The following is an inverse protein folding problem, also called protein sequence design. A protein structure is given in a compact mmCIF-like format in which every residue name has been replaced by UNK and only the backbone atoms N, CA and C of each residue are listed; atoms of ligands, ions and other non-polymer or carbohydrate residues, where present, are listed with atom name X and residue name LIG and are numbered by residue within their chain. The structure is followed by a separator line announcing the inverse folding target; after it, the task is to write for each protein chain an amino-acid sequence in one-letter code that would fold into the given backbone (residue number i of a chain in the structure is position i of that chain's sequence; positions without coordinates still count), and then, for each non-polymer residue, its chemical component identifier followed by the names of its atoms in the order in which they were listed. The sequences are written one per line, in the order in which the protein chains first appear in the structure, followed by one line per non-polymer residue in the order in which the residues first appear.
data_IF_933483258863
#
_entry.id   IF_933483258863
#
_cell.length_a   1.000
_cell.length_b   1.000
_cell.length_c   1.000
_cell.angle_alpha   90.00
_cell.angle_beta   90.00
_cell.angle_gamma   90.00
#
_symmetry.space_group_name_H-M   'P 1'
#
loop_
_entity.id
_entity.type
_entity.pdbx_description
1 polymer ?
#
# COMPACT_ATOMS: atom_id res chain seq x y z
N UNK A 1 -3.24 -6.44 -56.75
CA UNK A 1 -2.95 -5.74 -55.75
C UNK A 1 -1.00 -5.69 -56.16
N UNK A 2 -0.80 -4.40 -56.27
CA UNK A 2 0.82 -4.23 -56.91
C UNK A 2 1.45 -3.51 -55.59
N UNK A 3 2.47 -4.09 -55.17
CA UNK A 3 2.95 -3.89 -54.09
C UNK A 3 4.29 -3.11 -54.84
N UNK A 4 4.46 -1.57 -54.52
CA UNK A 4 5.13 -0.85 -54.52
C UNK A 4 6.54 -0.55 -54.12
N UNK A 5 7.63 -0.63 -54.00
CA UNK A 5 9.27 -0.75 -53.10
C UNK A 5 9.51 0.86 -52.97
N UNK A 6 8.43 1.47 -52.11
CA UNK A 6 9.16 3.04 -51.84
C UNK A 6 10.64 2.75 -51.29
N UNK A 7 11.35 3.44 -52.10
CA UNK A 7 13.08 3.41 -51.35
C UNK A 7 13.05 4.39 -50.36
N UNK A 8 13.55 4.16 -49.20
CA UNK A 8 14.07 5.50 -48.37
C UNK A 8 14.73 6.34 -48.74
N UNK A 9 13.91 7.67 -48.89
CA UNK A 9 15.01 8.93 -48.75
C UNK A 9 16.45 9.05 -48.39
N UNK A 10 17.48 9.32 -49.32
CA UNK A 10 18.66 8.83 -49.23
C UNK A 10 19.12 8.57 -47.80
N UNK A 11 20.04 8.04 -47.81
CA UNK A 11 20.63 7.82 -46.25
C UNK A 11 21.00 9.11 -45.78
N UNK A 12 20.21 9.38 -44.67
CA UNK A 12 20.78 10.96 -43.81
C UNK A 12 22.72 10.65 -43.45
N UNK A 13 22.96 11.55 -43.95
CA UNK A 13 24.80 11.54 -43.50
C UNK A 13 24.89 11.07 -41.82
N UNK A 14 25.89 9.92 -41.82
CA UNK A 14 25.88 9.78 -40.62
C UNK A 14 26.01 10.66 -39.18
N UNK A 15 25.27 11.11 -39.12
CA UNK A 15 25.18 12.13 -37.97
C UNK A 15 26.06 11.50 -36.77
N UNK A 16 27.18 12.17 -36.27
CA UNK A 16 27.97 11.45 -35.24
C UNK A 16 27.58 11.21 -33.58
N UNK A 17 27.57 9.82 -33.52
CA UNK A 17 26.70 9.46 -32.38
C UNK A 17 27.40 10.59 -30.94
N UNK A 18 26.94 11.17 -30.46
CA UNK A 18 27.46 12.20 -29.08
C UNK A 18 27.47 10.74 -28.08
N UNK A 19 28.53 11.11 -27.76
CA UNK A 19 29.27 10.12 -26.78
C UNK A 19 29.68 10.65 -25.50
N UNK A 20 29.08 10.36 -24.18
CA UNK A 20 30.03 10.40 -23.00
C UNK A 20 31.00 9.36 -22.49
N UNK A 21 31.63 9.28 -21.70
CA UNK A 21 32.29 8.11 -20.68
C UNK A 21 31.48 8.43 -19.28
N UNK A 22 30.87 7.45 -18.32
CA UNK A 22 30.78 7.48 -17.05
C UNK A 22 31.80 6.87 -16.23
N UNK A 23 32.35 7.38 -15.25
CA UNK A 23 33.59 6.82 -14.15
C UNK A 23 32.83 7.02 -12.83
N UNK A 24 33.03 6.07 -11.97
CA UNK A 24 33.49 5.91 -10.62
C UNK A 24 34.32 5.44 -10.10
N UNK A 25 35.29 6.30 -9.17
CA UNK A 25 35.97 6.08 -8.34
C UNK A 25 36.02 5.96 -7.26
N UNK A 26 36.91 4.76 -6.89
CA UNK A 26 36.73 4.84 -5.11
C UNK A 26 37.91 5.10 -4.21
N UNK A 27 37.96 5.43 -3.45
CA UNK A 27 38.75 6.15 -2.57
C UNK A 27 40.29 5.13 -2.53
N UNK A 28 39.85 3.72 -2.57
CA UNK A 28 41.34 3.30 -2.42
C UNK A 28 41.92 3.14 -3.79
N UNK A 29 41.24 3.50 -4.64
CA UNK A 29 41.52 3.46 -6.38
C UNK A 29 43.20 4.45 -6.35
N UNK A 30 43.06 5.13 -5.69
CA UNK A 30 44.29 6.49 -5.40
C UNK A 30 45.20 5.72 -4.86
N UNK A 31 45.28 4.92 -4.15
CA UNK A 31 46.51 3.94 -3.64
C UNK A 31 47.29 3.14 -4.90
N UNK A 32 46.29 2.62 -5.69
CA UNK A 32 46.90 1.56 -6.70
C UNK A 32 47.01 1.95 -8.10
N UNK A 33 47.40 3.75 -8.26
CA UNK A 33 47.53 4.25 -9.51
C UNK A 33 46.44 4.27 -10.58
N UNK A 34 45.24 3.88 -10.29
CA UNK A 34 44.01 4.42 -10.72
C UNK A 34 43.15 5.90 -10.59
N UNK A 35 44.17 6.65 -10.80
CA UNK A 35 43.49 8.03 -10.82
C UNK A 35 42.44 8.78 -11.50
N UNK A 36 41.88 9.70 -11.17
CA UNK A 36 40.94 9.50 -11.54
C UNK A 36 41.36 10.91 -13.19
N UNK A 37 42.39 11.02 -13.40
CA UNK A 37 43.34 11.43 -14.37
C UNK A 37 43.14 10.63 -15.18
N UNK A 38 43.57 9.24 -15.14
CA UNK A 38 44.03 8.07 -15.44
C UNK A 38 42.88 7.97 -16.24
N UNK A 39 41.78 7.75 -15.97
CA UNK A 39 40.09 7.42 -16.49
C UNK A 39 39.56 8.72 -16.96
N UNK A 40 40.11 9.30 -17.12
CA UNK A 40 39.37 10.91 -18.28
C UNK A 40 40.57 10.66 -19.09
N UNK A 41 41.88 10.29 -19.39
CA UNK A 41 42.88 10.45 -20.45
C UNK A 41 42.85 9.40 -21.03
N UNK A 42 41.88 8.12 -20.69
CA UNK A 42 41.61 7.13 -21.03
C UNK A 42 40.13 7.41 -21.85
N UNK A 43 39.64 6.91 -21.69
CA UNK A 43 37.90 7.87 -21.84
C UNK A 43 38.36 9.24 -23.24
N UNK A 44 39.25 10.50 -22.87
CA UNK A 44 38.97 11.17 -24.00
C UNK A 44 39.83 10.68 -25.16
N UNK A 45 40.84 9.93 -24.93
CA UNK A 45 41.71 9.11 -25.87
C UNK A 45 40.88 8.18 -26.88
N UNK A 46 40.14 7.19 -26.11
CA UNK A 46 38.90 6.37 -26.57
C UNK A 46 37.73 7.07 -27.75
N UNK A 47 37.32 7.99 -27.02
CA UNK A 47 36.19 8.91 -27.69
C UNK A 47 36.76 9.18 -29.04
N UNK A 48 37.95 10.48 -28.78
CA UNK A 48 37.98 11.30 -29.60
C UNK A 48 39.24 10.09 -30.92
N UNK A 49 39.42 9.43 -30.86
CA UNK A 49 40.01 8.20 -31.95
C UNK A 49 39.21 8.13 -33.12
N UNK A 50 37.71 7.82 -32.17
CA UNK A 50 36.92 7.28 -33.08
C UNK A 50 36.31 8.28 -33.91
N UNK A 51 36.18 8.32 -35.25
CA UNK A 51 35.57 9.76 -36.56
C UNK A 51 34.24 9.52 -36.06
N UNK A 52 33.67 8.54 -36.07
CA UNK A 52 31.88 8.71 -35.86
C UNK A 52 31.60 9.18 -34.60
N UNK A 53 32.35 9.67 -33.50
CA UNK A 53 32.02 9.90 -32.46
C UNK A 53 32.03 11.79 -32.19
N UNK A 54 31.10 12.23 -31.64
CA UNK A 54 31.02 13.47 -30.64
C UNK A 54 31.47 13.33 -29.46
N UNK A 55 32.31 14.03 -28.87
CA UNK A 55 32.85 13.83 -27.72
C UNK A 55 32.28 15.03 -27.03
N UNK A 56 31.03 14.36 -26.10
CA UNK A 56 29.96 15.27 -25.05
C UNK A 56 30.72 15.74 -23.82
N UNK A 57 31.56 14.45 -23.21
CA UNK A 57 32.47 14.86 -22.12
C UNK A 57 32.68 13.61 -20.86
N UNK A 58 32.96 13.89 -20.05
CA UNK A 58 33.22 12.59 -18.99
C UNK A 58 32.81 13.03 -17.40
N UNK A 59 31.50 12.30 -17.17
CA UNK A 59 30.80 12.36 -15.63
C UNK A 59 31.70 11.60 -14.71
N UNK A 60 31.76 12.29 -13.69
CA UNK A 60 32.84 11.25 -12.80
C UNK A 60 32.05 11.69 -11.50
N UNK A 61 31.92 10.51 -10.33
CA UNK A 61 31.61 10.68 -8.87
C UNK A 61 32.67 10.07 -8.23
N UNK A 62 33.24 10.72 -7.61
CA UNK A 62 34.19 10.13 -6.60
C UNK A 62 33.61 9.66 -4.84
N UNK A 63 34.31 8.58 -4.82
CA UNK A 63 33.84 7.26 -3.87
C UNK A 63 33.14 7.63 -2.52
N UNK A 64 31.80 7.54 -2.62
CA UNK A 64 30.71 7.85 -1.31
C UNK A 64 31.00 5.87 -0.61
N UNK A 65 31.77 6.47 0.36
CA UNK A 65 31.91 5.63 1.63
C UNK A 65 30.20 5.70 1.79
N UNK A 66 29.96 4.71 1.87
CA UNK A 66 28.63 4.41 2.69
C UNK A 66 27.55 5.08 2.67
N UNK A 67 25.89 4.31 1.71
CA UNK A 67 24.68 4.50 2.36
C UNK A 67 23.77 5.70 1.70
N UNK A 68 24.65 6.87 1.09
CA UNK A 68 23.94 8.11 0.44
C UNK A 68 23.91 7.91 -0.89
N UNK A 69 23.09 8.22 -1.50
CA UNK A 69 22.71 7.84 -3.34
C UNK A 69 23.01 9.34 -4.01
N UNK A 70 24.08 9.73 -3.43
CA UNK A 70 24.79 11.50 -4.13
C UNK A 70 25.63 11.36 -4.97
N UNK A 71 24.80 10.79 -6.39
CA UNK A 71 25.28 10.81 -7.62
C UNK A 71 25.39 12.28 -8.52
N UNK A 72 25.68 13.27 -8.08
CA UNK A 72 25.10 14.13 -8.93
C UNK A 72 26.07 14.31 -10.46
N UNK A 73 27.37 14.00 -10.49
CA UNK A 73 27.41 13.82 -11.90
C UNK A 73 26.40 12.18 -13.15
N UNK A 74 26.40 11.44 -12.10
CA UNK A 74 25.30 10.36 -12.63
C UNK A 74 23.89 10.88 -13.25
N UNK A 75 23.50 11.51 -11.88
CA UNK A 75 21.86 12.65 -12.55
C UNK A 75 22.33 13.31 -13.67
N UNK A 76 23.58 14.27 -13.53
CA UNK A 76 23.41 15.46 -14.91
C UNK A 76 23.80 14.51 -15.65
N UNK A 77 24.24 13.42 -16.22
CA UNK A 77 24.11 12.77 -17.44
C UNK A 77 23.31 12.24 -17.73
N UNK A 78 22.41 11.51 -16.89
CA UNK A 78 20.99 10.96 -17.31
C UNK A 78 20.27 12.09 -17.84
N UNK A 79 20.21 13.16 -17.48
CA UNK A 79 19.34 14.61 -17.77
C UNK A 79 19.61 14.29 -18.99
N UNK A 80 21.03 14.74 -19.34
CA UNK A 80 21.19 15.47 -20.96
C UNK A 80 21.27 14.11 -21.94
N UNK A 81 20.66 12.79 -21.53
CA UNK A 81 20.34 11.62 -22.20
C UNK A 81 19.02 11.85 -22.43
N UNK A 82 18.21 12.09 -21.23
CA UNK A 82 16.84 12.49 -21.34
C UNK A 82 16.66 13.91 -22.28
N UNK A 83 17.45 14.81 -22.40
CA UNK A 83 17.50 15.88 -23.86
C UNK A 83 17.95 15.62 -24.70
N UNK A 84 17.92 14.56 -24.81
CA UNK A 84 18.86 14.04 -26.46
C UNK A 84 19.90 14.73 -26.91
N UNK A 85 20.53 15.05 -25.94
CA UNK A 85 22.26 15.04 -26.09
C UNK A 85 23.15 14.34 -26.04
N UNK A 86 22.57 13.10 -25.46
CA UNK A 86 23.86 11.98 -25.75
C UNK A 86 23.14 10.61 -25.87
N UNK A 87 24.02 9.91 -26.82
CA UNK A 87 23.23 9.02 -27.83
C UNK A 87 24.03 7.77 -27.39
N UNK A 88 25.42 7.79 -27.06
CA UNK A 88 26.54 6.87 -26.10
C UNK A 88 26.96 7.02 -24.78
N UNK A 89 26.85 6.05 -23.75
CA UNK A 89 27.52 5.95 -22.55
C UNK A 89 28.20 5.02 -22.68
N UNK A 90 29.54 5.21 -22.18
CA UNK A 90 30.63 4.17 -21.98
C UNK A 90 31.43 3.98 -20.28
N UNK A 91 31.00 2.96 -20.05
CA UNK A 91 31.69 2.94 -18.51
C UNK A 91 31.99 1.45 -18.53
N UNK A 92 33.67 1.32 -17.37
CA UNK A 92 34.35 -0.04 -17.66
C UNK A 92 33.28 -0.91 -16.98
N UNK A 93 32.41 -1.03 -16.19
CA UNK A 93 31.98 -2.45 -16.13
C UNK A 93 30.14 -1.60 -15.23
N UNK A 94 29.62 -2.67 -15.10
CA UNK A 94 27.49 -2.70 -15.00
C UNK A 94 27.77 -2.27 -12.90
N UNK A 95 29.06 -3.09 -12.68
CA UNK A 95 29.10 -2.55 -11.15
C UNK A 95 29.60 -1.54 -11.01
N UNK A 96 30.35 -0.58 -11.86
CA UNK A 96 30.64 0.72 -12.13
C UNK A 96 29.50 1.48 -12.41
N UNK A 97 28.55 1.30 -13.26
CA UNK A 97 26.92 1.96 -13.63
C UNK A 97 26.13 2.41 -12.50
N UNK A 98 26.00 1.21 -11.89
CA UNK A 98 25.17 0.91 -10.53
C UNK A 98 25.39 0.47 -9.62
N UNK A 99 25.01 0.66 -7.90
CA UNK A 99 25.06 -0.04 -6.91
C UNK A 99 24.78 -1.36 -6.98
N UNK A 100 23.61 -1.18 -7.11
CA UNK A 100 22.90 -2.86 -7.09
C UNK A 100 21.89 -3.14 -8.75
N UNK A 101 21.51 -4.51 -8.86
CA UNK A 101 21.04 -4.58 -10.30
C UNK A 101 20.05 -4.40 -10.32
N UNK A 102 19.03 -3.61 -9.50
CA UNK A 102 17.60 -3.32 -9.58
C UNK A 102 17.74 -2.15 -10.42
N UNK A 103 18.73 -0.85 -10.22
CA UNK A 103 19.42 0.08 -10.47
C UNK A 103 19.55 0.51 -11.87
N UNK A 104 20.61 -0.81 -12.07
CA UNK A 104 21.16 -0.87 -13.59
C UNK A 104 19.98 -1.05 -14.24
N UNK A 105 18.84 -2.05 -14.37
CA UNK A 105 17.91 -2.96 -15.08
C UNK A 105 16.96 -1.12 -15.21
N UNK A 106 16.79 -0.59 -14.56
CA UNK A 106 15.98 0.44 -14.51
C UNK A 106 16.06 1.51 -15.63
N UNK A 107 17.89 1.85 -15.11
CA UNK A 107 18.38 3.18 -16.13
C UNK A 107 18.61 2.67 -17.59
N UNK A 108 19.58 1.22 -17.69
CA UNK A 108 19.22 0.73 -18.79
C UNK A 108 17.76 0.69 -19.88
N UNK A 109 16.86 0.20 -18.98
CA UNK A 109 15.54 -0.15 -20.11
C UNK A 109 15.44 1.78 -20.00
N UNK A 110 15.01 2.44 -19.42
CA UNK A 110 14.93 4.44 -19.94
C UNK A 110 16.11 4.27 -20.60
N UNK A 111 17.30 4.73 -20.67
CA UNK A 111 17.63 4.52 -21.21
C UNK A 111 17.65 3.83 -23.19
N UNK A 112 17.31 3.08 -23.07
CA UNK A 112 17.16 2.43 -23.89
C UNK A 112 15.91 2.82 -24.69
N UNK A 113 14.99 2.85 -24.16
CA UNK A 113 13.47 3.59 -24.78
C UNK A 113 13.43 4.91 -24.93
N UNK A 114 14.49 5.27 -24.32
CA UNK A 114 14.91 7.19 -25.17
C UNK A 114 16.01 7.00 -26.36
N UNK A 115 16.34 5.69 -26.57
CA UNK A 115 17.13 5.30 -27.79
C UNK A 115 19.32 5.51 -27.58
N UNK A 116 19.15 5.89 -26.40
CA UNK A 116 20.38 6.09 -25.66
C UNK A 116 21.65 4.55 -25.23
N UNK A 117 22.11 4.09 -25.97
CA UNK A 117 23.45 3.20 -26.09
C UNK A 117 24.03 3.28 -24.55
N UNK A 118 24.06 2.35 -23.71
CA UNK A 118 25.32 1.82 -23.15
C UNK A 118 25.86 1.04 -22.83
N UNK A 119 27.56 1.09 -23.02
CA UNK A 119 28.66 0.22 -23.55
C UNK A 119 29.24 0.12 -22.04
N UNK A 120 29.30 -1.36 -22.01
CA UNK A 120 30.18 -2.20 -20.74
C UNK A 120 31.13 -2.87 -21.15
N UNK A 121 32.93 -2.11 -21.01
CA UNK A 121 33.75 -2.44 -21.63
C UNK A 121 34.13 -3.72 -21.28
N UNK A 122 34.20 -3.93 -19.87
CA UNK A 122 34.96 -5.30 -19.09
C UNK A 122 33.45 -6.95 -19.38
N UNK A 123 32.59 -6.08 -19.38
CA UNK A 123 31.47 -7.39 -19.56
C UNK A 123 31.38 -7.18 -21.74
N UNK A 124 31.66 -6.35 -22.23
CA UNK A 124 31.66 -6.94 -23.44
C UNK A 124 30.57 -6.65 -24.25
N UNK A 125 29.54 -5.86 -23.58
CA UNK A 125 28.19 -5.78 -23.61
C UNK A 125 27.77 -4.13 -24.08
N UNK A 126 26.45 -4.20 -25.34
CA UNK A 126 25.70 -3.36 -25.61
C UNK A 126 24.33 -3.15 -25.43
N UNK A 127 23.86 -2.02 -24.81
CA UNK A 127 22.47 -2.12 -24.60
C UNK A 127 21.76 -2.25 -25.69
N UNK A 128 22.19 -1.62 -26.98
CA UNK A 128 21.17 -1.91 -28.06
C UNK A 128 21.54 -2.76 -28.82
N UNK A 129 22.59 -3.56 -28.68
CA UNK A 129 22.76 -5.36 -29.19
C UNK A 129 21.69 -5.95 -29.12
N UNK A 130 21.59 -7.69 -29.51
CA UNK A 130 20.60 -8.54 -29.45
C UNK A 130 20.96 -9.09 -27.90
N UNK A 131 22.66 -9.18 -27.87
CA UNK A 131 22.69 -9.47 -26.33
C UNK A 131 22.59 -9.33 -25.13
N UNK A 132 21.97 -7.33 -25.34
CA UNK A 132 21.07 -7.06 -24.02
C UNK A 132 20.13 -7.57 -23.54
N UNK A 133 19.28 -8.31 -24.27
CA UNK A 133 17.92 -8.93 -23.67
C UNK A 133 18.62 -10.34 -22.70
N UNK A 134 19.71 -10.84 -23.15
CA UNK A 134 20.11 -12.00 -22.30
C UNK A 134 20.45 -11.77 -20.89
N UNK A 135 21.04 -10.32 -20.76
CA UNK A 135 22.05 -9.71 -19.82
C UNK A 135 20.95 -8.72 -19.17
N UNK A 136 20.05 -8.27 -19.44
CA UNK A 136 19.12 -7.96 -18.80
C UNK A 136 17.96 -9.17 -18.28
N UNK A 137 17.81 -10.24 -18.42
CA UNK A 137 17.22 -11.33 -17.93
C UNK A 137 18.16 -11.83 -16.60
N UNK A 138 19.12 -11.81 -17.17
CA UNK A 138 20.65 -12.66 -15.85
C UNK A 138 20.10 -11.77 -14.65
N UNK A 139 20.61 -10.10 -15.21
CA UNK A 139 20.24 -9.03 -14.35
C UNK A 139 18.87 -9.12 -13.50
N UNK A 140 18.12 -9.16 -14.48
CA UNK A 140 16.85 -9.27 -13.86
C UNK A 140 16.53 -10.53 -12.53
N UNK A 141 17.08 -11.52 -13.15
CA UNK A 141 16.93 -12.65 -11.69
C UNK A 141 17.41 -12.77 -10.77
N UNK A 142 18.83 -11.74 -10.65
CA UNK A 142 19.84 -11.62 -9.38
C UNK A 142 18.97 -10.77 -8.81
N UNK A 143 17.93 -9.72 -9.51
CA UNK A 143 17.62 -8.34 -8.91
C UNK A 143 16.28 -9.08 -7.92
N UNK A 144 15.43 -10.03 -8.87
CA UNK A 144 15.00 -11.13 -7.97
C UNK A 144 14.94 -11.51 -6.80
N UNK A 145 16.00 -12.25 -6.98
CA UNK A 145 16.82 -13.09 -5.57
C UNK A 145 17.04 -12.15 -4.64
N UNK A 146 17.85 -11.26 -5.00
CA UNK A 146 18.03 -10.21 -3.48
C UNK A 146 17.14 -9.49 -3.13
N UNK A 147 15.77 -9.01 -3.92
CA UNK A 147 14.97 -8.80 -3.62
C UNK A 147 14.03 -9.87 -2.26
N UNK A 148 13.87 -11.08 -3.08
CA UNK A 148 13.47 -11.86 -1.75
C UNK A 148 14.55 -12.53 -0.79
N UNK A 149 15.80 -12.49 -0.95
CA UNK A 149 16.63 -12.62 0.06
C UNK A 149 16.19 -11.45 1.49
N UNK A 150 16.81 -10.08 0.87
CA UNK A 150 16.06 -9.15 1.91
C UNK A 150 15.16 -9.39 2.59
N UNK A 151 14.00 -9.27 1.75
CA UNK A 151 12.82 -10.19 2.18
C UNK A 151 12.48 -11.33 3.44
N UNK A 152 12.98 -12.24 2.99
CA UNK A 152 13.16 -13.75 3.89
C UNK A 152 14.27 -13.71 4.95
N UNK A 153 15.27 -11.86 5.05
CA UNK A 153 16.07 -12.09 6.15
C UNK A 153 15.38 -10.89 7.21
N UNK A 154 14.59 -9.70 6.48
CA UNK A 154 13.54 -9.11 7.49
C UNK A 154 12.83 -10.00 7.97
N UNK A 155 12.28 -11.27 7.42
CA UNK A 155 10.96 -11.99 8.10
C UNK A 155 11.88 -13.07 9.86
N UNK A 156 13.24 -13.04 8.93
CA UNK A 156 13.90 -14.20 10.11
C UNK A 156 14.31 -13.29 11.06
N UNK A 157 14.50 -12.22 11.38
CA UNK A 157 14.78 -11.15 11.86
C UNK A 157 13.81 -10.96 12.98
N UNK A 158 12.69 -10.80 12.54
CA UNK A 158 11.24 -10.34 13.25
C UNK A 158 10.92 -11.48 14.22
N UNK A 159 10.91 -12.83 13.33
CA UNK A 159 10.66 -14.11 13.92
C UNK A 159 11.63 -14.41 15.19
N UNK A 160 12.59 -13.98 15.00
CA UNK A 160 13.87 -14.04 16.06
C UNK A 160 13.36 -13.04 17.48
N UNK A 161 12.85 -12.00 17.21
CA UNK A 161 12.65 -11.08 17.81
C UNK A 161 11.42 -11.45 18.43
N UNK A 162 9.97 -12.27 17.98
CA UNK A 162 9.66 -12.75 18.30
C UNK A 162 9.04 -13.96 19.26
N UNK A 163 10.52 -15.08 19.12
CA UNK A 163 11.19 -15.70 19.69
C UNK A 163 11.47 -15.24 20.78
N UNK A 164 12.18 -14.40 20.82
CA UNK A 164 12.44 -13.78 22.15
C UNK A 164 11.67 -12.93 22.97
N UNK A 165 10.55 -12.71 22.61
CA UNK A 165 9.42 -11.78 23.09
C UNK A 165 10.03 -10.17 23.22
N UNK A 166 10.79 -10.08 22.09
CA UNK A 166 10.85 -8.24 21.76
C UNK A 166 9.94 -7.83 21.14
N UNK A 167 9.63 -6.36 21.71
CA UNK A 167 8.27 -5.64 21.48
C UNK A 167 8.66 -5.23 20.19
N UNK A 168 7.69 -5.30 19.32
CA UNK A 168 8.16 -4.80 17.64
C UNK A 168 6.20 -3.46 17.67
N UNK A 169 6.76 -2.74 18.35
CA UNK A 169 5.38 -1.78 18.62
C UNK A 169 5.63 -0.47 18.00
N UNK A 170 4.77 0.36 17.29
CA UNK A 170 4.52 1.70 17.33
C UNK A 170 4.13 2.78 18.15
N UNK A 171 4.97 3.11 19.00
CA UNK A 171 4.53 3.79 20.59
C UNK A 171 3.77 5.13 19.37
N UNK A 172 4.01 5.32 18.48
CA UNK A 172 3.65 7.29 17.98
C UNK A 172 2.43 6.94 17.68
N UNK A 173 1.52 5.68 17.09
CA UNK A 173 0.40 5.07 17.31
C UNK A 173 -0.77 4.59 17.73
N UNK A 174 0.18 4.27 19.51
CA UNK A 174 -0.87 3.75 20.68
C UNK A 174 -0.89 4.58 21.75
N UNK A 175 -1.98 4.88 21.94
CA UNK A 175 -2.76 5.61 22.94
C UNK A 175 -2.41 5.01 24.50
N UNK A 176 -1.91 5.99 25.19
CA UNK A 176 -1.30 5.23 26.51
C UNK A 176 -0.41 4.90 26.92
N UNK A 177 0.64 4.77 25.68
CA UNK A 177 2.24 4.31 26.54
C UNK A 177 3.21 5.13 24.99
N UNK A 178 4.24 5.50 25.29
CA UNK A 178 5.33 5.82 25.35
C UNK A 178 6.22 4.45 24.94
N UNK A 179 7.43 4.78 24.51
CA UNK A 179 8.99 4.06 24.67
C UNK A 179 9.78 4.62 25.30
N UNK A 180 10.59 4.07 26.32
CA UNK A 180 12.14 4.65 27.13
C UNK A 180 12.99 4.12 26.26
N UNK A 181 13.96 4.30 26.32
CA UNK A 181 15.62 4.39 26.07
C UNK A 181 15.87 3.09 25.87
N UNK A 182 15.33 2.35 26.01
CA UNK A 182 15.19 1.07 25.65
C UNK A 182 14.30 0.15 24.82
N UNK A 183 13.21 0.77 24.37
CA UNK A 183 12.39 0.67 23.43
C UNK A 183 11.13 -0.29 24.18
N UNK A 184 11.41 -0.16 25.51
CA UNK A 184 9.76 -0.72 26.60
C UNK A 184 9.06 0.12 26.39
N UNK A 185 7.50 -0.47 26.56
CA UNK A 185 6.40 0.23 27.02
C UNK A 185 6.24 1.09 28.29
N UNK A 186 6.49 2.20 28.40
CA UNK A 186 6.20 2.97 29.44
C UNK A 186 4.48 3.46 29.88
N UNK A 187 3.99 3.78 30.73
CA UNK A 187 2.60 4.59 30.46
C UNK A 187 2.57 5.64 30.54
N UNK A 188 2.24 6.64 29.57
CA UNK A 188 1.93 7.97 29.61
C UNK A 188 0.80 7.91 30.30
N UNK A 189 0.87 9.02 31.26
CA UNK A 189 -0.26 9.01 32.19
C UNK A 189 -1.34 10.03 32.04
N UNK A 190 -1.21 11.29 31.02
CA UNK A 190 -2.09 12.04 30.68
C UNK A 190 -2.74 10.98 29.51
N UNK A 191 -2.20 9.98 28.69
CA UNK A 191 -2.94 9.52 27.20
C UNK A 191 -3.90 8.25 28.32
N UNK A 192 -2.72 7.65 29.30
CA UNK A 192 -3.89 6.50 29.92
C UNK A 192 -5.00 7.16 30.32
N UNK A 193 -5.18 7.94 31.16
CA UNK A 193 -6.70 8.64 31.62
C UNK A 193 -7.85 8.13 30.89
N UNK A 194 -7.13 8.56 29.38
CA UNK A 194 -8.48 8.47 27.93
C UNK A 194 -8.67 7.00 27.69
N UNK A 195 -7.82 6.17 28.01
CA UNK A 195 -8.28 4.70 28.07
C UNK A 195 -9.01 4.19 29.23
N UNK A 196 -8.23 5.04 30.51
CA UNK A 196 -9.54 4.16 31.42
C UNK A 196 -10.91 4.61 31.71
N UNK A 197 -10.49 5.89 31.22
CA UNK A 197 -11.94 6.50 31.01
C UNK A 197 -13.09 5.41 29.74
N UNK A 198 -12.42 5.65 28.90
CA UNK A 198 -13.08 4.12 27.40
C UNK A 198 -13.59 3.26 28.24
N UNK A 199 -13.03 2.66 29.13
CA UNK A 199 -13.32 1.23 29.60
C UNK A 199 -14.32 1.54 30.39
N UNK A 200 -13.78 2.04 31.82
CA UNK A 200 -14.83 3.03 32.79
C UNK A 200 -16.08 2.82 32.29
N UNK A 201 -16.49 3.96 30.92
CA UNK A 201 -18.03 4.22 30.42
C UNK A 201 -18.51 3.03 29.63
N UNK A 202 -18.07 2.06 28.94
CA UNK A 202 -18.19 1.05 28.47
C UNK A 202 -18.76 0.37 29.49
N UNK A 203 -17.93 -0.03 30.61
CA UNK A 203 -18.65 -1.04 31.92
C UNK A 203 -19.64 -0.54 32.67
N UNK A 204 -19.97 1.02 32.51
CA UNK A 204 -21.09 1.78 32.71
C UNK A 204 -22.38 1.55 32.30
N UNK A 205 -22.41 0.91 30.91
CA UNK A 205 -23.37 0.72 30.07
C UNK A 205 -23.74 1.67 28.80
N UNK A 206 -22.35 2.29 28.92
CA UNK A 206 -22.68 3.53 27.25
C UNK A 206 -21.92 2.72 26.25
N UNK A 207 -22.63 2.68 24.67
CA UNK A 207 -22.30 2.35 23.58
C UNK A 207 -21.11 2.60 23.25
N UNK A 208 -20.35 2.01 22.25
CA UNK A 208 -19.28 2.90 21.44
C UNK A 208 -19.48 3.52 20.92
N UNK A 209 -21.02 4.06 20.03
CA UNK A 209 -21.05 5.35 19.47
C UNK A 209 -21.50 6.11 20.47
N UNK A 210 -22.14 6.14 21.64
CA UNK A 210 -22.03 7.15 22.42
C UNK A 210 -21.00 7.93 22.95
N UNK A 211 -19.78 6.45 23.40
CA UNK A 211 -18.28 7.27 23.41
C UNK A 211 -17.40 7.63 22.68
N UNK A 212 -17.92 7.15 21.58
CA UNK A 212 -16.86 8.20 20.45
C UNK A 212 -17.84 9.90 20.28
N UNK A 213 -18.89 9.96 20.46
CA UNK A 213 -19.32 11.32 20.48
C UNK A 213 -19.34 11.89 21.65
N UNK A 214 -18.75 11.60 22.89
CA UNK A 214 -18.89 12.26 23.79
C UNK A 214 -17.37 12.71 23.72
N UNK A 215 -16.77 11.66 23.28
CA UNK A 215 -14.78 12.19 23.49
C UNK A 215 -14.78 13.27 22.35
N UNK A 216 -15.52 13.23 20.78
CA UNK A 216 -15.70 14.22 19.90
C UNK A 216 -16.12 15.50 20.41
N UNK A 217 -17.10 15.45 21.45
CA UNK A 217 -17.81 16.64 21.82
C UNK A 217 -16.74 17.42 22.14
N UNK A 218 -16.41 16.82 23.54
CA UNK A 218 -15.27 16.84 24.25
C UNK A 218 -13.24 17.88 23.65
N UNK A 219 -13.59 17.89 22.38
CA UNK A 219 -12.42 18.27 21.69
C UNK A 219 -11.18 17.09 22.24
N UNK A 220 -11.40 15.75 22.48
CA UNK A 220 -10.15 14.78 22.94
C UNK A 220 -10.03 14.41 21.62
N UNK A 221 -8.74 14.68 20.90
CA UNK A 221 -8.39 13.86 19.88
C UNK A 221 -7.77 12.79 20.11
N UNK A 222 -7.78 11.79 19.23
CA UNK A 222 -6.95 10.75 18.92
C UNK A 222 -5.35 10.77 19.19
N UNK A 223 -4.71 9.86 19.39
CA UNK A 223 -2.95 9.87 19.12
C UNK A 223 -2.83 10.55 17.78
N UNK A 224 -3.24 10.57 16.35
CA UNK A 224 -2.82 11.12 15.45
C UNK A 224 -2.92 11.98 15.32
N UNK A 225 -4.34 12.87 16.25
CA UNK A 225 -4.56 14.15 16.20
C UNK A 225 -6.53 14.29 15.73
N UNK A 226 -6.60 13.01 15.32
CA UNK A 226 -7.67 12.63 14.61
C UNK A 226 -9.20 12.30 14.96
N UNK A 227 -10.28 12.78 14.40
CA UNK A 227 -11.84 12.89 15.25
C UNK A 227 -11.66 11.25 15.45
N UNK A 228 -12.41 10.60 16.75
CA UNK A 228 -12.83 9.56 17.21
C UNK A 228 -13.99 8.59 16.31
N UNK A 229 -13.44 7.65 15.52
CA UNK A 229 -14.49 6.73 15.27
C UNK A 229 -14.65 5.67 15.90
N UNK A 230 -15.65 4.69 15.44
CA UNK A 230 -16.36 3.14 16.59
C UNK A 230 -15.31 2.27 16.31
N UNK A 231 -14.61 2.22 15.17
CA UNK A 231 -13.55 1.38 14.49
C UNK A 231 -12.25 1.28 15.52
N UNK A 232 -11.81 2.56 15.76
CA UNK A 232 -10.81 3.19 17.20
C UNK A 232 -11.04 2.45 18.27
N UNK A 233 -12.44 2.82 18.81
CA UNK A 233 -12.46 2.44 20.27
C UNK A 233 -12.64 1.12 20.28
N UNK A 234 -13.70 0.13 19.17
CA UNK A 234 -13.63 -0.77 19.58
C UNK A 234 -12.71 -1.68 19.30
N UNK A 235 -11.42 -1.36 18.79
CA UNK A 235 -9.86 -1.92 18.60
C UNK A 235 -9.60 -1.44 20.26
N UNK A 236 -9.51 -0.26 20.84
CA UNK A 236 -8.74 0.14 22.09
C UNK A 236 -9.49 -0.76 23.25
N UNK A 237 -10.85 -1.27 22.70
CA UNK A 237 -11.46 -2.41 23.89
C UNK A 237 -11.04 -3.24 23.91
N UNK A 238 -10.55 -4.31 23.02
CA UNK A 238 -10.44 -5.09 22.62
C UNK A 238 -8.41 -5.81 22.53
N UNK A 239 -7.88 -4.15 22.44
CA UNK A 239 -6.31 -4.68 22.59
C UNK A 239 -6.12 -5.16 24.07
N UNK A 240 -5.62 -6.72 23.78
CA UNK A 240 -4.67 -7.52 24.94
C UNK A 240 -3.77 -6.41 25.75
N UNK A 241 -3.44 -5.44 25.17
CA UNK A 241 -1.82 -4.79 25.55
C UNK A 241 -2.37 -3.99 26.91
N UNK A 242 -3.65 -3.22 26.95
CA UNK A 242 -3.82 -2.63 27.50
C UNK A 242 -4.42 -3.22 29.17
N UNK A 243 -4.54 -4.80 29.00
CA UNK A 243 -3.92 -5.53 30.19
C UNK A 243 -2.83 -6.18 30.79
N UNK A 244 -1.52 -5.87 30.13
CA UNK A 244 -0.12 -6.03 30.19
C UNK A 244 0.55 -7.07 29.21
N UNK A 245 -0.64 -7.34 28.60
CA UNK A 245 -0.40 -8.77 27.55
C UNK A 245 0.16 -8.48 25.77
N UNK A 246 0.96 -9.60 25.37
CA UNK A 246 1.15 -8.85 24.26
C UNK A 246 0.99 -10.02 23.35
N UNK A 247 -0.11 -9.99 21.90
CA UNK A 247 0.24 -10.87 20.77
C UNK A 247 0.72 -10.48 19.85
N UNK A 248 2.29 -11.35 19.36
CA UNK A 248 2.80 -10.96 18.13
C UNK A 248 2.44 -11.80 17.16
N UNK A 249 2.95 -11.29 15.91
CA UNK A 249 2.74 -12.25 14.36
C UNK A 249 1.27 -12.11 14.12
N UNK A 250 0.32 -11.02 14.46
CA UNK A 250 -1.11 -10.94 14.40
C UNK A 250 -1.02 -11.12 13.02
N UNK A 251 -0.14 -10.34 11.94
CA UNK A 251 -0.19 -10.34 10.60
C UNK A 251 1.00 -10.55 10.04
N UNK A 252 0.73 -11.19 8.89
CA UNK A 252 2.42 -11.67 8.01
C UNK A 252 2.19 -11.37 6.52
N UNK A 253 3.28 -10.99 6.16
CA UNK A 253 3.71 -11.01 4.51
C UNK A 253 3.95 -11.80 3.89
N UNK A 254 2.67 -12.70 2.94
CA UNK A 254 3.09 -14.18 2.08
C UNK A 254 4.06 -13.78 1.30
N UNK A 255 3.83 -12.79 0.11
CA UNK A 255 4.62 -12.42 -0.77
C UNK A 255 5.43 -11.16 -1.11
N UNK A 256 7.16 -10.90 -0.94
CA UNK A 256 7.70 -10.12 -0.94
C UNK A 256 7.04 -9.25 -2.65
N UNK A 257 6.51 -9.85 -3.34
CA UNK A 257 6.51 -9.34 -4.37
C UNK A 257 5.26 -8.14 -4.23
N UNK A 258 4.17 -8.85 -3.58
CA UNK A 258 2.91 -7.92 -3.36
C UNK A 258 3.31 -6.77 -2.29
N UNK A 259 3.95 -7.21 -1.32
CA UNK A 259 3.77 -7.21 0.20
C UNK A 259 2.95 -6.38 1.00
N UNK A 260 1.38 -6.67 0.53
CA UNK A 260 0.35 -7.10 0.88
C UNK A 260 0.29 -7.67 2.28
N UNK A 261 0.15 -7.11 3.47
CA UNK A 261 -0.06 -7.69 4.58
C UNK A 261 -1.51 -8.43 5.03
N UNK A 262 -1.11 -9.28 5.33
CA UNK A 262 -2.76 -10.25 5.79
C UNK A 262 -2.66 -10.55 7.41
N UNK A 263 -4.44 -10.71 7.86
CA UNK A 263 -4.18 -11.32 8.96
C UNK A 263 -3.78 -12.66 9.27
N UNK A 264 -3.03 -13.19 10.44
CA UNK A 264 -2.45 -14.68 10.71
C UNK A 264 -4.08 -15.29 11.52
N UNK A 265 -3.77 -16.37 10.48
CA UNK A 265 -5.32 -17.39 10.95
C UNK A 265 -4.51 -19.04 11.24
N UNK A 266 -3.19 -18.82 11.74
CA UNK A 266 -2.60 -19.85 12.26
C UNK A 266 -1.45 -20.39 10.28
N UNK A 267 -1.33 -19.32 9.66
CA UNK A 267 -0.54 -19.72 8.38
C UNK A 267 0.89 -19.59 8.67
N UNK A 268 1.57 -18.57 10.11
CA UNK A 268 2.57 -18.96 10.50
C UNK A 268 2.59 -18.91 12.14
N UNK A 269 3.80 -19.26 12.68
CA UNK A 269 3.43 -18.78 14.29
C UNK A 269 3.11 -17.42 14.95
N UNK A 270 2.47 -17.82 16.28
CA UNK A 270 2.17 -16.43 16.72
C UNK A 270 2.39 -17.02 18.25
N UNK A 271 2.38 -15.67 19.02
CA UNK A 271 3.78 -15.53 20.58
C UNK A 271 3.00 -14.82 21.21
N UNK A 272 2.19 -15.29 22.14
CA UNK A 272 1.36 -14.48 23.41
C UNK A 272 2.28 -14.29 24.60
N UNK A 273 2.64 -13.19 25.20
CA UNK A 273 3.36 -12.92 26.29
C UNK A 273 2.40 -12.42 27.03
N UNK A 274 2.41 -12.89 28.51
CA UNK A 274 1.36 -12.38 29.52
C UNK A 274 2.74 -11.48 30.22
N UNK A 275 1.99 -10.28 30.59
CA UNK A 275 2.51 -9.66 31.97
C UNK A 275 3.54 -8.99 31.11
N UNK A 276 4.02 -8.70 30.26
CA UNK A 276 4.69 -8.09 29.26
C UNK A 276 5.47 -7.02 29.91
N UNK A 277 4.24 -5.93 30.27
CA UNK A 277 4.76 -4.48 30.67
C UNK A 277 3.84 -3.97 31.59
N UNK A 278 3.71 -2.86 31.77
CA UNK A 278 2.91 -2.09 32.83
C UNK A 278 1.26 -1.87 32.13
N UNK A 279 0.57 -2.89 32.98
CA UNK A 279 -0.79 -2.56 32.01
C UNK A 279 -1.63 -1.22 32.91
N UNK A 280 -2.56 -0.73 31.82
CA UNK A 280 -3.55 0.97 31.68
C UNK A 280 -4.60 -0.04 32.83
N UNK A 281 -4.92 -0.64 32.44
CA UNK A 281 -6.50 -1.47 33.02
C UNK A 281 -6.38 -3.11 33.89
N UNK A 282 -7.29 -3.22 34.88
CA UNK A 282 -6.29 -4.48 35.33
C UNK A 282 -6.93 -5.78 34.54
N UNK A 283 -6.34 -6.68 34.62
CA UNK A 283 -7.49 -8.20 33.88
C UNK A 283 -8.81 -8.45 33.80
N UNK A 284 -9.30 -8.14 35.24
CA UNK A 284 -9.97 -8.00 35.45
C UNK A 284 -11.49 -7.10 34.82
N UNK A 285 -10.93 -6.09 34.79
CA UNK A 285 -11.66 -5.15 34.13
C UNK A 285 -11.88 -5.22 32.37
N UNK A 286 -10.84 -5.55 31.72
CA UNK A 286 -10.43 -6.57 30.49
C UNK A 286 -11.03 -7.24 29.69
N UNK A 287 -11.14 -8.20 30.54
CA UNK A 287 -11.77 -9.38 30.66
C UNK A 287 -13.47 -8.92 30.84
N UNK A 288 -14.11 -8.23 31.97
CA UNK A 288 -15.62 -7.76 31.85
C UNK A 288 -15.77 -7.39 30.65
N UNK A 289 -15.12 -6.37 30.05
CA UNK A 289 -15.54 -5.43 28.95
C UNK A 289 -15.57 -6.38 27.48
N UNK A 290 -14.97 -7.48 27.65
CA UNK A 290 -15.04 -8.78 26.43
C UNK A 290 -15.88 -9.73 26.84
N UNK A 291 -16.31 -9.83 27.46
CA UNK A 291 -17.56 -10.42 28.05
C UNK A 291 -18.65 -10.12 27.99
N UNK A 292 -18.90 -8.75 28.36
CA UNK A 292 -20.22 -7.27 28.07
C UNK A 292 -19.89 -6.90 26.48
N UNK A 293 -19.01 -7.50 25.69
CA UNK A 293 -19.26 -7.07 24.16
C UNK A 293 -19.82 -8.27 23.74
N UNK A 294 -19.58 -9.39 23.92
CA UNK A 294 -19.82 -10.60 23.73
C UNK A 294 -21.77 -10.63 24.26
N UNK A 295 -21.90 -10.27 25.24
CA UNK A 295 -23.77 -10.64 25.58
C UNK A 295 -24.31 -9.62 24.85
N UNK A 296 -23.42 -8.25 24.57
CA UNK A 296 -23.75 -7.29 23.53
C UNK A 296 -24.46 -7.93 22.20
N UNK A 297 -23.43 -8.63 22.09
CA UNK A 297 -23.54 -9.02 20.71
C UNK A 297 -24.05 -10.26 19.94
N UNK A 298 -24.26 -11.06 21.41
CA UNK A 298 -25.28 -12.62 21.69
C UNK A 298 -27.04 -11.57 21.66
N UNK A 299 -26.93 -10.59 22.15
CA UNK A 299 -28.64 -10.19 22.52
C UNK A 299 -28.75 -9.87 20.85
N UNK A 300 -27.84 -9.06 20.10
CA UNK A 300 -28.20 -8.77 18.87
C UNK A 300 -28.47 -9.77 18.05
N UNK A 301 -28.22 -10.58 18.01
CA UNK A 301 -27.95 -12.54 17.60
C UNK A 301 -26.70 -11.70 16.37
N UNK A 302 -25.56 -11.64 17.09
CA UNK A 302 -24.68 -11.24 16.33
C UNK A 302 -23.77 -12.04 16.37
N UNK A 303 -24.01 -13.79 17.42
CA UNK A 303 -22.50 -14.35 17.76
C UNK A 303 -21.83 -15.01 16.52
N UNK A 304 -21.03 -15.85 16.47
CA UNK A 304 -19.62 -16.37 15.78
C UNK A 304 -20.97 -18.13 15.29
N UNK A 305 -21.40 -17.65 13.79
CA UNK A 305 -22.06 -18.86 13.54
C UNK A 305 -23.13 -18.89 13.50
N UNK A 306 -23.82 -17.18 14.40
CA UNK A 306 -25.39 -16.86 14.08
C UNK A 306 -26.11 -16.91 12.51
N UNK A 307 -26.79 -17.50 12.57
CA UNK A 307 -27.74 -17.12 10.66
C UNK A 307 -27.68 -16.05 10.60
N UNK A 308 -27.43 -14.73 11.17
CA UNK A 308 -27.87 -13.59 10.90
C UNK A 308 -26.34 -12.78 10.73
N UNK A 309 -25.39 -13.21 11.23
CA UNK A 309 -23.97 -13.08 10.44
C UNK A 309 -23.65 -13.91 9.25
N UNK A 310 -24.15 -15.20 8.83
CA UNK A 310 -24.36 -15.93 8.04
C UNK A 310 -24.99 -15.41 6.62
N UNK A 311 -26.36 -14.50 6.88
CA UNK A 311 -26.95 -14.24 5.99
C UNK A 311 -26.45 -12.63 5.64
N UNK A 312 -25.65 -12.81 4.48
CA UNK A 312 -26.13 -11.99 3.31
C UNK A 312 -27.52 -12.05 2.42
N UNK A 313 -28.46 -11.33 3.04
CA UNK A 313 -30.06 -11.43 2.77
C UNK A 313 -29.48 -11.42 1.01
N UNK A 314 -30.12 -12.32 -0.04
CA UNK A 314 -30.19 -12.83 -1.92
C UNK A 314 -29.71 -11.66 -2.48
N UNK A 315 -30.43 -10.24 -1.67
CA UNK A 315 -30.18 -8.88 -2.51
C UNK A 315 -29.15 -8.36 -2.26
N UNK A 316 -28.47 -8.20 -1.05
CA UNK A 316 -27.67 -7.38 -0.10
C UNK A 316 -26.24 -7.25 -1.09
N UNK A 317 -26.01 -5.43 -1.12
CA UNK A 317 -25.09 -5.53 -2.47
C UNK A 317 -25.60 -5.44 -3.76
N UNK A 318 -26.68 -6.00 -4.25
CA UNK A 318 -27.00 -5.58 -5.47
C UNK A 318 -28.06 -5.13 -5.50
N UNK A 319 -29.03 -4.20 -5.09
CA UNK A 319 -30.03 -3.05 -5.34
C UNK A 319 -29.11 -2.20 -4.90
N UNK A 320 -29.04 -0.95 -5.94
CA UNK A 320 -29.05 0.57 -5.48
C UNK A 320 -29.70 1.75 -5.53
N UNK A 321 -29.77 2.64 -4.85
CA UNK A 321 -30.50 4.15 -4.78
C UNK A 321 -30.20 4.64 -6.04
N UNK A 322 -31.01 4.90 -7.13
CA UNK A 322 -30.63 5.94 -8.48
C UNK A 322 -30.42 7.53 -7.78
N UNK A 323 -31.23 7.69 -6.85
CA UNK A 323 -30.92 9.25 -6.60
C UNK A 323 -29.13 9.53 -6.21
N UNK A 324 -28.27 8.22 -5.32
CA UNK A 324 -27.07 8.30 -4.86
C UNK A 324 -26.41 7.26 -4.65
N UNK A 325 -26.60 6.19 -5.69
CA UNK A 325 -25.72 5.33 -5.83
C UNK A 325 -25.21 4.03 -5.03
N UNK A 326 -25.56 4.82 -3.60
CA UNK A 326 -25.39 3.76 -2.48
C UNK A 326 -26.45 2.38 -2.25
N UNK A 327 -25.98 1.66 -1.67
CA UNK A 327 -26.55 0.70 -2.16
C UNK A 327 -27.90 0.08 -1.11
N UNK A 328 -29.19 -0.11 -0.98
CA UNK A 328 -29.64 -0.28 -0.29
C UNK A 328 -29.59 -1.18 0.54
N UNK A 329 -30.01 -1.22 1.81
CA UNK A 329 -30.24 -2.31 2.89
C UNK A 329 -31.02 -2.84 3.22
N UNK A 330 -32.01 -3.89 3.62
CA UNK A 330 -33.01 -4.32 3.86
C UNK A 330 -32.81 -4.19 5.79
N UNK A 331 -34.00 -3.36 5.94
CA UNK A 331 -34.57 -3.49 6.99
C UNK A 331 -35.93 -3.36 8.13
N UNK A 332 -36.15 -4.06 9.21
CA UNK A 332 -37.49 -4.61 9.47
C UNK A 332 -38.06 -3.03 10.01
N UNK A 333 -39.12 -2.47 9.58
CA UNK A 333 -39.96 -1.51 9.96
C UNK A 333 -40.43 -1.81 10.71
N UNK A 334 -41.45 -0.99 11.93
CA UNK A 334 -42.55 -1.33 13.10
C UNK A 334 -41.67 -2.96 13.57
N UNK A 335 -40.56 -3.11 14.13
CA UNK A 335 -40.62 -4.17 14.33
C UNK A 335 -40.76 -4.75 15.43
N UNK A 336 -41.35 -3.87 16.56
CA UNK A 336 -41.93 -4.31 17.55
C UNK A 336 -43.43 -3.68 17.56
N UNK A 337 -44.18 -4.00 16.68
CA UNK A 337 -45.70 -3.59 15.98
C UNK A 337 -46.03 -4.96 15.39
N UNK A 338 -47.63 -5.10 15.30
CA UNK A 338 -48.22 -6.33 14.08
C UNK A 338 -47.88 -5.66 13.37
N UNK A 339 -48.08 -4.46 12.95
CA UNK A 339 -47.43 -3.82 11.32
C UNK A 339 -45.96 -4.26 10.85
N UNK A 340 -45.10 -5.19 11.70
CA UNK A 340 -43.97 -5.47 11.01
C UNK A 340 -43.68 -5.85 9.50
N UNK A 341 -42.75 -4.81 8.50
CA UNK A 341 -42.81 -4.67 7.54
C UNK A 341 -41.23 -4.78 6.80
N UNK A 342 -40.95 -5.51 6.27
CA UNK A 342 -39.56 -5.86 5.84
C UNK A 342 -39.31 -4.48 4.46
N UNK A 343 -38.69 -3.67 4.06
CA UNK A 343 -38.24 -3.06 3.23
C UNK A 343 -36.60 -2.70 2.96
N UNK A 344 -36.48 -2.51 1.49
CA UNK A 344 -34.86 -1.98 1.32
C UNK A 344 -34.70 -0.52 1.17
N UNK A 345 -33.91 0.05 2.02
CA UNK A 345 -33.97 1.29 2.14
C UNK A 345 -32.33 1.68 1.37
N UNK A 346 -32.37 2.89 0.97
CA UNK A 346 -31.05 3.97 1.10
C UNK A 346 -30.00 4.16 1.89
N UNK A 347 -28.72 3.32 1.91
CA UNK A 347 -27.89 3.47 2.88
C UNK A 347 -27.21 4.64 3.39
N UNK A 348 -27.30 5.27 2.38
CA UNK A 348 -26.64 6.49 2.47
C UNK A 348 -27.66 7.41 3.25
N UNK A 349 -28.88 7.58 3.37
CA UNK A 349 -30.11 7.70 3.90
C UNK A 349 -30.52 7.78 5.10
N UNK A 350 -30.36 6.39 5.31
CA UNK A 350 -30.48 5.69 6.64
C UNK A 350 -29.11 6.79 7.79
N UNK A 351 -27.83 6.70 7.03
CA UNK A 351 -26.85 7.01 8.18
C UNK A 351 -26.73 8.39 8.19
N UNK A 352 -26.51 9.05 7.29
CA UNK A 352 -26.12 10.12 6.81
C UNK A 352 -27.78 11.25 6.77
N UNK A 353 -28.98 10.79 7.13
CA UNK A 353 -30.54 11.64 7.10
C UNK A 353 -31.18 11.94 5.79
N UNK A 354 -31.87 12.60 5.26
CA UNK A 354 -32.53 13.76 4.69
C UNK A 354 -31.48 13.85 3.35
N UNK A 355 -30.84 15.62 4.33
CA UNK A 355 -29.83 16.31 3.90
C UNK A 355 -28.70 15.51 3.03
N UNK A 356 -28.41 14.25 2.72
CA UNK A 356 -27.72 13.34 2.39
C UNK A 356 -28.43 12.43 1.18
N UNK A 357 -29.26 12.36 1.01
CA UNK A 357 -30.22 11.78 -0.08
C UNK A 357 -31.56 12.11 0.15
N UNK A 358 -32.86 11.87 -0.30
CA UNK A 358 -34.04 11.60 -0.22
C UNK A 358 -34.21 10.28 0.06
N UNK A 359 -33.99 9.34 -0.39
CA UNK A 359 -33.53 7.95 0.17
C UNK A 359 -34.80 7.24 -0.48
N UNK A 360 -34.30 6.11 -1.70
CA UNK A 360 -35.44 5.19 -1.74
C UNK A 360 -35.61 4.35 -1.00
N UNK A 361 -36.73 3.69 -0.83
CA UNK A 361 -37.35 2.69 0.04
C UNK A 361 -37.74 1.75 -1.64
N UNK A 362 -38.24 0.87 -0.88
CA UNK A 362 -38.90 -0.24 -1.60
C UNK A 362 -39.29 -1.28 -1.05
N UNK A 363 -40.64 -1.86 -0.91
CA UNK A 363 -40.81 -3.29 -0.33
C UNK A 363 -40.36 -4.72 -0.17
N UNK A 364 -39.89 -5.72 0.64
CA UNK A 364 -39.29 -6.79 0.77
C UNK A 364 -39.89 -8.19 -0.46
N UNK A 365 -41.30 -7.75 -0.30
CA UNK A 365 -42.60 -7.95 -1.33
C UNK A 365 -42.48 -8.22 -2.49
N UNK A 366 -41.72 -6.62 -2.95
CA UNK A 366 -42.62 -6.56 -4.14
C UNK A 366 -40.57 -6.66 -4.80
N UNK A 367 -39.89 -6.56 -4.22
CA UNK A 367 -38.45 -6.95 -4.93
C UNK A 367 -38.72 -8.75 -5.14
N UNK A 368 -39.30 -9.68 -4.02
CA UNK A 368 -39.44 -10.89 -3.81
C UNK A 368 -40.01 -11.62 -4.82
N UNK A 369 -40.81 -10.79 -5.83
CA UNK A 369 -41.34 -11.18 -6.79
C UNK A 369 -40.39 -10.69 -8.37
N UNK A 370 -39.73 -9.97 -8.15
CA UNK A 370 -38.40 -9.71 -9.15
C UNK A 370 -37.72 -10.53 -9.12
N UNK A 371 -37.17 -11.80 -9.96
CA UNK A 371 -35.98 -12.87 -10.13
C UNK A 371 -34.72 -11.79 -10.03
N UNK A 372 -34.23 -10.73 -9.60
CA UNK A 372 -33.19 -9.59 -9.68
C UNK A 372 -31.88 -10.38 -9.36
N UNK A 373 -31.03 -11.19 -10.27
CA UNK A 373 -29.41 -11.78 -10.00
C UNK A 373 -28.68 -10.71 -10.31
N UNK A 374 -28.66 -9.85 -11.05
CA UNK A 374 -27.73 -8.83 -10.93
C UNK A 374 -27.55 -7.26 -10.80
N UNK A 375 -26.35 -6.59 -10.12
CA UNK A 375 -26.87 -5.39 -9.57
C UNK A 375 -27.52 -4.40 -10.64
N UNK A 376 -29.26 -3.87 -10.03
CA UNK A 376 -29.88 -3.13 -9.96
C UNK A 376 -29.90 -1.87 -9.68
N UNK A 377 -29.75 -0.80 -10.48
CA UNK A 377 -30.45 0.50 -9.38
C UNK A 377 -32.55 0.38 -9.61
N UNK A 378 -32.80 1.17 -8.43
CA UNK A 378 -34.14 0.98 -8.04
C UNK A 378 -34.39 2.24 -8.54
N UNK A 379 -35.39 3.16 -9.10
CA UNK A 379 -35.70 4.36 -9.21
C UNK A 379 -36.87 4.06 -8.89
N UNK A 380 -37.58 5.07 -7.61
CA UNK A 380 -38.55 5.59 -7.05
C UNK A 380 -39.34 6.35 -7.42
N UNK A 381 -40.60 6.36 -8.17
CA UNK A 381 -41.37 7.37 -8.48
C UNK A 381 -42.96 7.92 -8.07
N UNK A 382 -43.66 8.87 -7.98
CA UNK A 382 -44.56 8.94 -6.98
C UNK A 382 -46.10 9.01 -8.63
N UNK A 383 -46.87 8.35 -8.53
CA UNK A 383 -47.70 8.92 -9.81
C UNK A 383 -49.17 8.47 -9.21
N UNK A 384 -49.70 9.49 -9.22
CA UNK A 384 -51.41 9.47 -8.80
C UNK A 384 -51.63 9.23 -7.45
N UNK A 385 -50.60 9.28 -6.01
CA UNK A 385 -50.49 8.94 -5.06
C UNK A 385 -49.91 7.48 -4.69
N UNK A 386 -49.77 6.59 -5.62
CA UNK A 386 -48.78 5.55 -5.56
C UNK A 386 -47.13 5.75 -5.97
N UNK A 387 -47.06 4.12 -5.72
CA UNK A 387 -45.40 4.23 -5.76
C UNK A 387 -45.05 3.24 -6.40
N UNK A 388 -44.54 3.52 -7.70
CA UNK A 388 -44.00 2.99 -9.00
C UNK A 388 -42.30 3.07 -9.01
N UNK A 389 -41.88 1.93 -9.16
CA UNK A 389 -40.73 1.18 -9.35
C UNK A 389 -39.90 0.92 -10.84
N UNK A 390 -38.87 1.77 -11.46
CA UNK A 390 -38.22 1.43 -12.44
C UNK A 390 -36.79 0.66 -12.20
N UNK A 391 -36.84 0.15 -12.81
CA UNK A 391 -35.69 -1.17 -12.76
C UNK A 391 -34.77 -0.43 -13.65
N UNK A 392 -33.21 -0.27 -13.72
CA UNK A 392 -31.94 -0.60 -14.74
C UNK A 392 -30.57 -1.34 -14.08
N UNK A 393 -30.06 -2.13 -15.09
CA UNK A 393 -29.07 -2.36 -14.44
C UNK A 393 -28.01 -1.22 -14.87
N UNK A 394 -27.50 -1.65 -13.38
CA UNK A 394 -26.17 -1.09 -13.15
C UNK A 394 -25.05 -1.38 -13.94
N UNK A 395 -24.87 -1.14 -15.24
CA UNK A 395 -23.87 -1.61 -16.13
C UNK A 395 -22.71 -1.59 -15.75
N UNK A 396 -21.75 -2.79 -16.01
CA UNK A 396 -20.63 -2.69 -15.49
C UNK A 396 -19.90 -2.01 -15.76
N UNK A 397 -19.39 -1.32 -14.73
CA UNK A 397 -18.46 0.12 -14.94
C UNK A 397 -17.11 -0.91 -14.67
N UNK A 398 -16.10 -0.89 -15.83
CA UNK A 398 -14.94 -1.31 -15.94
C UNK A 398 -14.28 -1.15 -15.22
N UNK A 399 -13.48 -2.16 -13.75
CA UNK A 399 -12.66 -1.86 -12.95
C UNK A 399 -11.34 -2.12 -13.49
N UNK A 400 -11.02 -1.00 -14.55
CA UNK A 400 -10.26 -0.77 -15.41
C UNK A 400 -10.22 0.84 -15.98
N UNK A 401 -9.82 1.76 -14.89
CA UNK A 401 -9.35 3.11 -14.88
C UNK A 401 -7.97 3.08 -14.28
N UNK A 402 -6.97 2.59 -14.69
CA UNK A 402 -5.76 2.72 -14.79
C UNK A 402 -5.65 4.29 -15.69
N UNK A 403 -5.50 5.06 -14.51
CA UNK A 403 -4.86 6.28 -14.97
C UNK A 403 -3.92 6.31 -15.58
N UNK A 404 -3.08 6.42 -16.84
CA UNK A 404 -1.68 6.85 -17.06
C UNK A 404 -1.45 7.98 -17.00
#
# INVERSE_FOLDING_TARGET
MRVIKIEPAAKAEQQKKRVCAYARVSTDGYKQGESLENQVTYYNNLISSNTEYEFVGIFADKGITGTKDDRPEFQRMLKLCREGKIDLIITKSISRFARNTVVVLKYVRELKEIGVEVKFEKENISTLSGDCELMLTVLSSFAEEESRSVSENIKWRYHKKFEKGELVINANRFLGYDKDEYGDLIINPKEAEIVKRIYGEYLEGNGIFKIVKMLNSEGIPTVTGSKWNEATVRTILRNEKYKGDVMLQKTYTPSYLTKLRKINRGQVDSYYIEDNHSPIVTKEAWERVQLEMQKRAEAKGNSIGSIKCLNRYPLSGILFCSKCGSPLRRRTWNSKHSCKKIVWQCSNYVKNGKDACEGTVIDDEIIGSLNITEPTIVKEEIQNGKKHYSYSSKGKQNKYGTEC
#
